data_IF_992720958881
#
_entry.id   IF_992720958881
#
_cell.length_a   1.000
_cell.length_b   1.000
_cell.length_c   1.000
_cell.angle_alpha   90.00
_cell.angle_beta   90.00
_cell.angle_gamma   90.00
#
_symmetry.space_group_name_H-M   'P 1'
#
loop_
_entity.id
_entity.type
_entity.pdbx_description
1 polymer ?
#
# COMPACT_ATOMS: atom_id res chain seq x y z
N UNK A 1 -10.47 -12.70 -8.10
CA UNK A 1 -9.56 -12.34 -8.79
C UNK A 1 -9.79 -12.06 -10.16
N UNK A 2 -10.15 -10.71 -10.21
CA UNK A 2 -10.52 -9.85 -11.68
C UNK A 2 -10.40 -10.15 -13.03
N UNK A 3 -10.93 -11.37 -13.65
CA UNK A 3 -10.58 -11.31 -14.88
C UNK A 3 -10.42 -10.49 -15.51
N UNK A 4 -8.86 -10.02 -16.05
CA UNK A 4 -8.97 -9.00 -16.98
C UNK A 4 -9.74 -8.93 -17.79
N UNK A 5 -10.68 -7.58 -18.03
CA UNK A 5 -11.42 -7.47 -19.27
C UNK A 5 -10.77 -6.15 -20.23
N UNK A 6 -10.75 -6.89 -20.82
CA UNK A 6 -9.90 -6.01 -22.29
C UNK A 6 -8.88 -5.09 -21.93
N UNK A 7 -7.52 -5.32 -21.99
CA UNK A 7 -6.20 -4.66 -21.88
C UNK A 7 -6.06 -3.70 -23.06
N UNK A 8 -6.11 -2.52 -23.07
CA UNK A 8 -5.94 -1.34 -23.93
C UNK A 8 -4.09 -1.02 -23.82
N UNK A 9 -3.68 -1.27 -25.01
CA UNK A 9 -2.27 -0.57 -24.73
C UNK A 9 -2.13 0.82 -24.63
N UNK A 10 -1.38 1.45 -23.77
CA UNK A 10 -1.21 2.35 -23.46
C UNK A 10 0.25 3.26 -23.43
N UNK A 11 0.49 3.82 -24.31
CA UNK A 11 1.98 4.88 -24.54
C UNK A 11 2.07 6.02 -23.88
N UNK A 12 2.81 5.53 -22.37
CA UNK A 12 3.54 6.21 -21.24
C UNK A 12 4.64 6.65 -21.76
N UNK A 13 5.27 8.36 -21.21
CA UNK A 13 6.71 8.46 -20.65
C UNK A 13 7.18 8.45 -19.34
N UNK A 14 7.89 6.88 -19.21
CA UNK A 14 8.22 6.61 -18.16
C UNK A 14 9.64 6.70 -18.26
N UNK A 15 10.47 6.49 -16.64
CA UNK A 15 12.27 6.61 -16.60
C UNK A 15 12.29 4.81 -16.29
N UNK A 16 13.34 4.48 -17.51
CA UNK A 16 13.07 3.72 -17.62
C UNK A 16 14.20 2.44 -17.00
N UNK A 17 15.18 3.84 -15.75
CA UNK A 17 15.85 3.35 -14.70
C UNK A 17 15.28 3.10 -13.60
N UNK A 18 13.82 3.69 -13.12
CA UNK A 18 13.02 3.39 -12.15
C UNK A 18 12.27 1.96 -12.28
N UNK A 19 11.57 1.89 -13.67
CA UNK A 19 11.02 0.87 -14.32
C UNK A 19 12.31 -0.70 -14.18
N UNK A 20 13.18 -0.38 -13.78
CA UNK A 20 14.08 -1.65 -13.64
C UNK A 20 14.45 -1.74 -12.53
N UNK A 21 14.27 -0.98 -11.60
CA UNK A 21 14.54 -0.89 -10.18
C UNK A 21 13.77 -1.44 -9.75
N UNK A 22 11.79 -1.03 -9.88
CA UNK A 22 10.66 -1.69 -9.77
C UNK A 22 10.71 -3.17 -10.14
N UNK A 23 11.23 -3.27 -11.40
CA UNK A 23 11.45 -5.14 -11.59
C UNK A 23 12.22 -5.94 -10.51
N UNK A 24 13.21 -5.33 -10.30
CA UNK A 24 13.99 -6.07 -9.14
C UNK A 24 13.60 -6.70 -7.69
N UNK A 25 12.90 -5.14 -7.69
CA UNK A 25 12.20 -4.88 -6.33
C UNK A 25 11.13 -5.92 -6.07
N UNK A 26 10.50 -5.62 -7.15
CA UNK A 26 8.71 -6.67 -7.02
C UNK A 26 9.06 -8.37 -7.78
N UNK A 27 10.38 -8.83 -8.57
CA UNK A 27 10.85 -9.70 -8.73
C UNK A 27 9.63 -10.05 -9.72
N UNK A 28 9.41 -9.17 -10.78
CA UNK A 28 8.75 -8.78 -11.80
C UNK A 28 9.85 -9.56 -12.99
N UNK A 29 9.51 -10.23 -14.05
CA UNK A 29 10.00 -10.62 -15.31
C UNK A 29 9.62 -9.56 -16.59
N UNK A 30 8.92 -8.98 -16.66
CA UNK A 30 8.51 -8.21 -17.64
C UNK A 30 8.42 -6.53 -17.66
N UNK A 31 8.65 -5.86 -17.63
CA UNK A 31 8.27 -3.64 -17.63
C UNK A 31 6.53 -3.93 -17.52
N UNK A 32 6.03 -4.34 -17.89
CA UNK A 32 4.12 -4.58 -17.58
C UNK A 32 3.82 -4.94 -16.24
N UNK A 33 4.60 -6.25 -16.11
CA UNK A 33 3.89 -6.83 -15.03
C UNK A 33 4.97 -6.11 -13.58
N UNK A 34 5.80 -5.36 -13.92
CA UNK A 34 6.24 -4.21 -12.49
C UNK A 34 5.22 -3.38 -12.31
N UNK A 35 4.66 -2.83 -13.39
CA UNK A 35 3.80 -1.81 -13.52
C UNK A 35 2.35 -2.71 -12.43
N UNK A 36 1.84 -3.14 -13.25
CA UNK A 36 0.92 -3.86 -12.52
C UNK A 36 1.16 -4.32 -11.19
N UNK A 37 2.05 -4.90 -11.34
CA UNK A 37 2.28 -5.60 -9.42
C UNK A 37 2.42 -4.56 -8.29
N UNK A 38 3.29 -2.88 -9.27
CA UNK A 38 3.16 -1.79 -8.26
C UNK A 38 2.18 -0.86 -7.74
N UNK A 39 1.08 -1.37 -9.54
CA UNK A 39 -0.26 -0.09 -8.80
C UNK A 39 -1.33 -1.38 -8.07
N UNK A 40 -1.00 -2.54 -8.18
CA UNK A 40 -1.80 -3.65 -6.77
C UNK A 40 -0.84 -3.45 -5.62
N UNK A 41 0.05 -3.34 -5.35
CA UNK A 41 1.06 -2.77 -4.14
C UNK A 41 -0.24 -1.42 -3.75
N UNK A 42 0.47 -0.48 -4.29
CA UNK A 42 -0.25 0.88 -3.68
C UNK A 42 -1.72 0.83 -3.49
N UNK A 43 -2.47 0.49 -4.32
CA UNK A 43 -3.59 0.46 -3.77
C UNK A 43 -3.89 -0.65 -2.26
N UNK A 44 -3.22 -1.79 -2.28
CA UNK A 44 -3.30 -2.56 -0.88
C UNK A 44 -2.40 -2.15 -0.09
N UNK A 45 -1.47 -0.97 -0.32
CA UNK A 45 -1.18 0.16 0.51
C UNK A 45 -2.20 0.82 1.35
N UNK A 46 -2.92 1.51 0.42
CA UNK A 46 -3.32 2.21 1.04
C UNK A 46 -5.21 1.83 1.47
N UNK A 47 -5.46 1.33 0.88
CA UNK A 47 -6.43 0.09 2.20
C UNK A 47 -6.23 -0.32 3.14
N UNK A 48 -5.08 -0.42 3.57
CA UNK A 48 -4.49 -1.06 4.47
C UNK A 48 -4.64 0.44 5.67
N UNK A 49 -3.74 1.19 5.01
CA UNK A 49 -3.70 2.09 5.94
C UNK A 49 -5.26 3.31 6.11
N UNK A 50 -6.40 2.75 5.05
CA UNK A 50 -7.48 3.76 5.40
C UNK A 50 -7.95 2.79 6.75
N UNK A 51 -7.65 1.64 6.74
CA UNK A 51 -8.48 0.68 7.85
C UNK A 51 -7.75 0.97 8.82
N UNK A 52 -6.44 0.96 9.26
CA UNK A 52 -5.67 1.47 10.69
C UNK A 52 -5.84 2.87 10.68
N UNK A 53 -5.80 3.97 9.75
CA UNK A 53 -6.66 5.50 10.17
C UNK A 53 -7.75 5.25 10.82
N UNK A 54 -9.03 4.68 10.34
CA UNK A 54 -10.18 4.27 10.61
C UNK A 54 -10.46 4.12 12.21
N UNK A 55 -9.18 2.63 12.00
CA UNK A 55 -9.34 1.80 13.42
C UNK A 55 -9.27 3.22 14.93
N UNK A 56 -7.93 3.98 14.28
CA UNK A 56 -6.99 4.64 15.00
C UNK A 56 -8.20 5.90 15.12
N UNK A 57 -9.19 6.18 14.47
CA UNK A 57 -9.85 7.78 14.78
C UNK A 57 -11.22 6.41 15.55
N UNK A 58 -11.73 5.72 15.52
CA UNK A 58 -12.42 5.04 16.16
C UNK A 58 -12.08 4.92 17.71
N UNK A 59 -10.78 4.56 18.01
CA UNK A 59 -10.41 4.54 19.38
C UNK A 59 -10.28 6.09 19.82
N UNK A 60 -9.46 6.93 19.28
CA UNK A 60 -9.61 8.05 19.59
C UNK A 60 -11.13 8.58 20.20
N UNK A 61 -11.89 8.43 19.51
CA UNK A 61 -13.47 8.74 19.44
C UNK A 61 -14.06 7.95 20.92
N UNK A 62 -13.77 6.90 21.05
CA UNK A 62 -14.56 5.83 22.07
C UNK A 62 -14.34 5.91 23.25
N UNK A 63 -13.28 7.06 23.79
CA UNK A 63 -13.03 7.27 25.51
C UNK A 63 -12.81 6.90 26.13
N UNK A 64 -12.24 5.48 25.20
CA UNK A 64 -11.50 4.35 26.15
C UNK A 64 -10.36 5.03 27.09
N UNK A 65 -10.43 4.42 28.05
CA UNK A 65 -8.92 5.21 29.12
C UNK A 65 -8.26 3.90 29.12
N UNK A 66 -7.19 4.00 28.13
CA UNK A 66 -5.87 3.59 28.35
C UNK A 66 -5.07 3.73 29.55
N UNK A 67 -4.66 2.39 30.09
CA UNK A 67 -4.60 2.40 31.28
C UNK A 67 -2.96 1.93 31.22
N UNK A 68 -1.99 2.56 31.92
CA UNK A 68 -0.46 2.02 31.56
C UNK A 68 -0.09 1.13 32.98
N UNK A 69 -0.01 -0.27 31.91
CA UNK A 69 0.05 -1.49 32.91
C UNK A 69 1.53 -1.37 33.14
N UNK A 70 2.37 -0.93 32.34
CA UNK A 70 4.19 -0.72 32.39
C UNK A 70 4.84 0.37 33.35
N UNK A 71 3.63 1.37 34.19
CA UNK A 71 3.85 2.27 35.03
C UNK A 71 5.09 3.42 34.39
N UNK A 72 5.57 3.61 32.97
CA UNK A 72 6.15 4.31 32.21
C UNK A 72 6.07 5.80 31.91
N UNK A 73 4.67 6.30 32.32
CA UNK A 73 4.29 7.51 32.03
C UNK A 73 4.17 8.13 32.90
N UNK A 74 4.79 8.31 34.80
CA UNK A 74 4.97 8.66 35.55
C UNK A 74 6.09 9.16 36.26
N UNK A 75 6.91 9.30 35.25
CA UNK A 75 8.43 10.23 35.49
C UNK A 75 8.53 11.37 34.72
#
# INVERSE_FOLDING_TARGET
>A
MPTARTRSHKHFRLNAAKIKRAQKVLHAGTETEAIERALDLVISEHERNGLAAEANERFVKSGIAVKDVYGTLEQ
#
